data_IF_451299627717
#
_entry.id   IF_451299627717
#
_cell.length_a   1.000
_cell.length_b   1.000
_cell.length_c   1.000
_cell.angle_alpha   90.00
_cell.angle_beta   90.00
_cell.angle_gamma   90.00
#
_symmetry.space_group_name_H-M   'P 1'
#
loop_
_entity.id
_entity.type
_entity.pdbx_description
1 polymer ?
#
# COMPACT_ATOMS: atom_id res chain seq x y z
N UNK A 1 -5.90 -3.26 2.12
CA UNK A 1 -6.03 -2.80 3.17
C UNK A 1 -4.77 -3.68 4.42
N UNK A 2 -4.60 -4.84 4.23
CA UNK A 2 -3.30 -5.24 5.39
C UNK A 2 -1.64 -4.82 4.71
N UNK A 3 -2.06 -4.38 3.51
CA UNK A 3 -0.47 -3.42 2.36
C UNK A 3 -0.88 -2.06 3.76
N UNK A 4 -1.54 -1.31 3.79
CA UNK A 4 -1.98 0.09 4.04
C UNK A 4 -1.23 0.01 5.74
N UNK A 5 -1.93 -0.70 6.75
CA UNK A 5 -1.56 -0.90 7.99
C UNK A 5 -0.17 -0.68 7.99
N UNK A 6 0.45 -2.16 6.92
CA UNK A 6 1.65 -2.26 7.30
C UNK A 6 2.80 -1.04 6.72
N UNK A 7 2.56 -0.59 5.93
CA UNK A 7 3.35 0.81 5.63
C UNK A 7 3.00 2.05 6.80
N UNK A 8 1.80 1.66 7.14
CA UNK A 8 1.45 3.21 8.30
C UNK A 8 2.59 2.51 9.80
N UNK A 9 2.25 1.22 10.22
CA UNK A 9 3.85 0.76 11.06
C UNK A 9 4.76 1.20 10.39
N UNK A 10 5.24 1.25 9.62
CA UNK A 10 6.67 1.53 8.49
C UNK A 10 6.89 2.57 9.08
N UNK A 11 5.97 3.63 8.93
CA UNK A 11 5.85 5.31 9.17
C UNK A 11 6.27 5.45 10.85
N UNK A 12 5.20 4.92 11.45
CA UNK A 12 5.91 4.97 13.12
C UNK A 12 6.78 4.49 13.38
N UNK A 13 7.43 3.26 12.77
CA UNK A 13 8.79 3.27 12.60
C UNK A 13 9.64 4.05 12.38
N UNK A 14 9.58 4.87 11.27
CA UNK A 14 10.95 6.02 11.06
C UNK A 14 10.81 6.85 11.46
N UNK A 15 9.87 7.36 11.92
CA UNK A 15 9.45 8.55 12.96
C UNK A 15 9.89 8.29 14.41
N UNK A 16 9.74 7.56 15.04
CA UNK A 16 10.16 6.87 16.17
C UNK A 16 11.92 6.55 16.54
N UNK A 17 12.48 5.94 15.34
CA UNK A 17 13.89 6.11 15.08
C UNK A 17 14.24 7.55 14.75
N UNK A 18 13.79 8.62 13.93
CA UNK A 18 13.91 9.51 13.71
C UNK A 18 14.36 10.66 15.06
N UNK A 19 13.02 10.16 15.85
CA UNK A 19 13.20 10.81 17.34
C UNK A 19 14.49 10.62 17.93
N UNK A 20 14.90 9.16 17.98
CA UNK A 20 15.96 8.50 19.26
C UNK A 20 16.79 9.08 18.18
N UNK A 21 17.35 9.23 16.77
CA UNK A 21 18.87 10.06 16.03
C UNK A 21 19.11 11.33 16.52
N UNK A 22 17.97 12.17 16.81
CA UNK A 22 17.57 13.85 16.81
C UNK A 22 17.94 14.32 15.48
N UNK A 23 17.22 13.11 14.34
CA UNK A 23 16.96 14.06 12.78
C UNK A 23 15.66 14.31 12.39
N UNK A 24 15.61 15.02 11.04
CA UNK A 24 14.25 14.73 11.02
C UNK A 24 13.83 13.85 9.54
N UNK A 25 14.57 12.77 9.21
CA UNK A 25 14.85 11.95 8.02
C UNK A 25 13.76 11.25 8.22
N UNK A 26 13.39 9.91 9.17
CA UNK A 26 12.26 9.69 9.45
C UNK A 26 10.81 10.15 9.13
N UNK A 27 11.10 11.75 9.71
CA UNK A 27 9.34 12.83 9.28
C UNK A 27 9.22 13.08 7.77
N UNK A 28 10.33 13.22 7.21
CA UNK A 28 10.78 13.48 5.92
C UNK A 28 10.15 11.99 4.85
N UNK A 29 10.95 11.28 5.34
CA UNK A 29 10.58 9.86 4.61
C UNK A 29 8.96 9.10 4.74
N UNK A 30 8.40 9.58 5.87
CA UNK A 30 7.12 8.88 6.09
C UNK A 30 6.17 9.94 5.38
N UNK A 31 6.80 10.84 5.11
CA UNK A 31 5.82 12.33 4.34
C UNK A 31 5.74 11.26 2.63
N UNK A 32 6.87 10.89 2.08
CA UNK A 32 7.08 10.45 0.79
C UNK A 32 6.36 8.65 0.42
N UNK A 33 6.17 8.23 1.60
CA UNK A 33 5.78 6.56 2.12
C UNK A 33 4.41 6.95 2.04
N UNK A 34 3.13 8.11 2.69
CA UNK A 34 2.00 8.72 2.44
C UNK A 34 1.37 8.80 1.27
N UNK A 35 2.34 9.42 0.39
CA UNK A 35 2.34 10.13 -1.02
C UNK A 35 2.48 8.67 -2.12
N UNK A 36 3.14 7.78 -1.46
CA UNK A 36 3.14 6.46 -2.45
C UNK A 36 2.06 5.54 -2.02
N UNK A 37 1.66 5.32 -0.72
CA UNK A 37 0.33 4.64 -0.41
C UNK A 37 -0.85 5.47 -1.03
N UNK A 38 -0.61 6.34 -0.99
CA UNK A 38 -1.97 7.14 -2.17
C UNK A 38 -1.74 7.00 -3.61
N UNK A 39 -0.96 6.77 -4.16
CA UNK A 39 -0.77 6.40 -5.62
C UNK A 39 -0.98 5.04 -5.59
N UNK A 40 -0.10 4.13 -4.72
CA UNK A 40 -0.80 2.52 -4.92
C UNK A 40 -2.25 2.61 -4.39
N UNK A 41 -2.91 3.16 -3.77
CA UNK A 41 -4.47 2.82 -3.59
C UNK A 41 -4.97 3.13 -4.62
N UNK A 42 -4.68 4.30 -5.58
CA UNK A 42 -5.87 4.87 -6.45
C UNK A 42 -5.40 3.38 -7.96
N UNK A 43 -4.22 2.77 -7.76
CA UNK A 43 -3.83 1.95 -8.88
C UNK A 43 -4.74 0.69 -8.31
N UNK A 44 -4.43 0.11 -7.07
CA UNK A 44 -5.11 -1.23 -6.29
C UNK A 44 -6.69 -1.08 -6.64
N UNK A 45 -6.95 0.42 -6.28
CA UNK A 45 -8.90 0.03 -6.40
C UNK A 45 -9.04 -0.10 -8.40
N UNK A 46 -8.59 0.59 -9.15
CA UNK A 46 -8.86 0.54 -10.52
C UNK A 46 -8.56 -1.33 -10.82
N UNK A 47 -7.75 -1.84 -10.30
CA UNK A 47 -7.24 -3.22 -10.60
C UNK A 47 -8.90 -3.90 -9.89
N UNK A 48 -9.34 -3.27 -8.81
CA UNK A 48 -10.03 -4.70 -8.17
C UNK A 48 -11.80 -4.22 -9.04
N UNK A 49 -12.16 -3.36 -9.77
CA UNK A 49 -12.85 -2.45 -10.54
C UNK A 49 -12.66 -3.72 -11.84
N UNK A 50 -11.64 -3.50 -12.12
CA UNK A 50 -11.16 -4.22 -13.37
C UNK A 50 -11.40 -5.82 -13.19
N UNK A 51 -11.36 -6.22 -11.99
CA UNK A 51 -10.99 -7.64 -11.43
C UNK A 51 -13.06 -7.85 -11.27
N UNK A 52 -13.71 -7.53 -10.81
CA UNK A 52 -15.18 -7.74 -10.40
C UNK A 52 -15.76 -7.42 -12.19
N UNK A 53 -15.28 -6.29 -12.88
CA UNK A 53 -16.12 -6.42 -13.65
C UNK A 53 -15.69 -7.88 -14.72
N UNK A 54 -14.92 -8.36 -15.09
CA UNK A 54 -14.11 -9.64 -15.78
C UNK A 54 -14.82 -10.86 -14.94
N UNK A 55 -14.45 -10.94 -13.80
CA UNK A 55 -15.16 -12.09 -13.18
C UNK A 55 -16.08 -12.19 -11.82
N UNK A 56 -16.95 -10.65 -11.96
CA UNK A 56 -18.33 -10.66 -11.28
C UNK A 56 -17.42 -10.97 -9.38
N UNK A 57 -16.91 -11.12 -9.32
CA UNK A 57 -15.78 -11.34 -7.95
C UNK A 57 -15.11 -10.58 -7.85
N UNK A 58 -14.43 -10.27 -6.36
CA UNK A 58 -13.23 -9.95 -5.83
C UNK A 58 -12.39 -10.62 -5.60
N UNK A 59 -12.83 -11.96 -5.57
CA UNK A 59 -11.72 -13.00 -5.02
C UNK A 59 -10.75 -13.40 -6.20
N UNK A 60 -9.36 -12.96 -5.16
CA UNK A 60 -8.44 -13.67 -6.40
C UNK A 60 -7.76 -14.47 -7.24
N UNK A 61 -8.34 -15.47 -6.25
CA UNK A 61 -8.26 -16.98 -6.96
C UNK A 61 -8.83 -17.32 -8.09
N UNK A 62 -9.98 -16.72 -8.16
CA UNK A 62 -10.72 -16.56 -9.65
C UNK A 62 -10.10 -16.42 -10.98
N UNK A 63 -8.89 -15.34 -10.76
CA UNK A 63 -8.34 -14.58 -12.13
C UNK A 63 -7.33 -15.99 -13.01
N UNK A 64 -7.65 -17.10 -12.81
CA UNK A 64 -6.56 -17.86 -13.29
C UNK A 64 -6.39 -18.39 -14.85
N UNK A 65 -6.96 -17.52 -15.65
CA UNK A 65 -6.88 -17.83 -17.05
C UNK A 65 -5.45 -17.78 -18.00
N UNK A 66 -4.49 -17.39 -16.77
CA UNK A 66 -2.85 -17.76 -17.38
C UNK A 66 -2.57 -19.01 -16.48
N UNK A 67 -3.79 -20.14 -16.27
CA UNK A 67 -3.01 -21.30 -15.86
C UNK A 67 -3.22 -22.24 -17.26
N UNK A 68 -2.18 -23.34 -17.53
CA UNK A 68 -2.14 -24.36 -18.66
C UNK A 68 -2.89 -25.58 -17.72
#
# INVERSE_FOLDING_TARGET
MSVELMLNAANINLVAFSLQHGNLTGQVFSLFTMALAAAEVAIGIGIVLVLYRNFTDVDVTKATTMRW
#
